data_IF_170657623094
#
_entry.id   IF_170657623094
#
_cell.length_a   1.000
_cell.length_b   1.000
_cell.length_c   1.000
_cell.angle_alpha   90.00
_cell.angle_beta   90.00
_cell.angle_gamma   90.00
#
_symmetry.space_group_name_H-M   'P 1'
#
loop_
_entity.id
_entity.type
_entity.pdbx_description
1 polymer ?
#
# COMPACT_ATOMS: atom_id res chain seq x y z
N UNK A 1 -3.20 -15.01 28.95
CA UNK A 1 -2.79 -15.70 28.26
C UNK A 1 -2.06 -14.20 27.21
N UNK A 2 -0.95 -13.22 26.97
CA UNK A 2 -0.94 -12.38 26.19
C UNK A 2 -0.60 -12.72 24.33
N UNK A 3 -1.26 -11.73 23.87
CA UNK A 3 -1.20 -11.46 22.32
C UNK A 3 -0.16 -10.80 22.20
N UNK A 4 0.88 -11.44 21.36
CA UNK A 4 2.20 -10.75 20.75
C UNK A 4 2.20 -10.59 19.33
N UNK A 5 1.32 -9.35 18.82
CA UNK A 5 1.70 -8.77 17.49
C UNK A 5 2.85 -8.72 17.05
N UNK A 6 3.33 -9.72 15.75
CA UNK A 6 4.51 -9.35 15.16
C UNK A 6 4.58 -9.60 13.79
N UNK A 7 3.50 -9.20 13.31
CA UNK A 7 3.28 -8.96 11.71
C UNK A 7 2.29 -7.29 11.61
N UNK A 8 2.49 -6.87 10.37
CA UNK A 8 1.92 -5.56 9.89
C UNK A 8 1.81 -5.94 8.76
N UNK A 9 0.28 -5.63 8.23
CA UNK A 9 0.29 -5.96 6.52
C UNK A 9 0.02 -4.77 6.14
N UNK A 10 -0.51 -3.58 6.71
CA UNK A 10 -0.74 -2.44 6.56
C UNK A 10 0.14 -0.96 6.59
N UNK A 11 1.12 -1.10 5.87
CA UNK A 11 2.16 0.16 6.27
C UNK A 11 2.42 0.64 4.98
N UNK A 12 2.53 2.10 5.26
CA UNK A 12 2.62 3.39 4.50
C UNK A 12 3.75 3.63 4.38
N UNK A 13 4.77 4.35 3.18
CA UNK A 13 6.02 4.85 3.34
C UNK A 13 5.91 5.87 2.99
N UNK A 14 6.78 6.93 2.39
CA UNK A 14 6.52 9.06 2.57
C UNK A 14 6.06 8.63 0.86
N UNK A 15 6.00 7.42 0.28
CA UNK A 15 5.61 7.17 -1.03
C UNK A 15 3.76 7.74 -1.23
N UNK A 16 3.45 6.88 -0.71
CA UNK A 16 1.91 7.06 0.04
C UNK A 16 1.90 8.82 0.33
N UNK A 17 0.93 9.93 -0.36
CA UNK A 17 0.64 11.04 -0.38
C UNK A 17 -0.38 11.26 1.66
N UNK A 18 -1.17 10.71 1.53
CA UNK A 18 -1.31 10.18 3.23
C UNK A 18 -0.35 10.52 4.17
N UNK A 19 1.25 9.98 3.94
CA UNK A 19 2.12 9.86 4.74
C UNK A 19 3.76 11.03 4.70
N UNK A 20 3.32 11.70 3.43
CA UNK A 20 4.05 12.60 2.99
C UNK A 20 5.58 12.80 3.87
N UNK A 21 6.37 11.71 4.73
CA UNK A 21 7.31 11.79 5.73
C UNK A 21 8.07 10.89 4.51
N UNK A 22 9.23 12.44 3.97
CA UNK A 22 10.34 11.67 3.41
C UNK A 22 11.52 10.65 4.23
N UNK A 23 11.34 10.46 5.13
CA UNK A 23 12.10 9.80 6.27
C UNK A 23 11.38 8.80 6.15
N UNK A 24 10.36 8.17 6.53
CA UNK A 24 9.87 6.66 6.25
C UNK A 24 9.96 6.20 5.33
N UNK A 25 11.40 5.30 4.75
CA UNK A 25 11.76 5.02 3.16
C UNK A 25 11.65 3.44 4.15
N UNK A 26 11.04 2.74 3.18
CA UNK A 26 11.25 1.10 2.74
C UNK A 26 12.53 0.74 3.94
N UNK A 27 13.41 1.35 4.00
CA UNK A 27 14.92 0.93 4.97
C UNK A 27 14.09 1.49 6.36
N UNK A 28 13.87 2.07 6.88
CA UNK A 28 13.50 2.91 8.06
C UNK A 28 12.50 1.90 8.39
N UNK A 29 11.52 1.57 7.72
CA UNK A 29 10.17 0.85 7.76
C UNK A 29 10.83 -0.44 8.57
N UNK A 30 11.90 -1.23 8.10
CA UNK A 30 12.60 -2.48 8.56
C UNK A 30 13.27 -2.17 9.41
N UNK A 31 13.74 -1.12 9.72
CA UNK A 31 14.56 -0.89 10.80
C UNK A 31 13.94 -0.80 11.93
N UNK A 32 13.16 0.22 11.94
CA UNK A 32 11.92 0.19 13.02
C UNK A 32 11.09 -1.21 13.54
N UNK A 33 10.93 -2.13 12.55
CA UNK A 33 10.39 -3.11 12.87
C UNK A 33 10.97 -4.33 13.26
N UNK A 34 12.31 -4.46 13.08
CA UNK A 34 13.25 -5.33 13.57
C UNK A 34 13.78 -4.47 15.06
N UNK A 35 13.88 -3.41 15.22
CA UNK A 35 13.47 -3.18 16.76
C UNK A 35 12.71 -3.56 17.48
N UNK A 36 11.40 -3.95 17.03
CA UNK A 36 10.26 -3.59 17.81
C UNK A 36 9.94 -5.14 17.72
N UNK A 37 10.49 -6.01 17.14
CA UNK A 37 10.29 -7.62 17.32
C UNK A 37 9.23 -7.98 15.96
N UNK A 38 8.97 -7.52 15.07
CA UNK A 38 8.14 -7.80 13.91
C UNK A 38 8.70 -8.69 13.31
N UNK A 39 8.39 -9.60 12.64
CA UNK A 39 8.72 -11.23 12.10
C UNK A 39 8.00 -11.18 10.70
N UNK A 40 7.04 -10.50 10.27
CA UNK A 40 6.35 -10.30 9.14
C UNK A 40 6.11 -8.73 8.77
N UNK A 41 6.26 -8.64 7.71
CA UNK A 41 5.77 -6.58 7.25
C UNK A 41 5.39 -7.04 5.69
N UNK A 42 4.33 -5.67 5.48
CA UNK A 42 4.21 -5.62 4.00
C UNK A 42 4.27 -4.21 4.02
N UNK A 43 4.87 -3.54 2.85
CA UNK A 43 4.78 -1.99 2.37
C UNK A 43 3.55 -1.94 1.51
N UNK A 44 2.35 -1.41 1.68
CA UNK A 44 1.49 -1.15 1.14
C UNK A 44 0.82 0.29 0.79
N UNK A 45 1.48 0.54 0.49
CA UNK A 45 1.45 2.15 -0.45
C UNK A 45 0.36 2.32 -1.17
N UNK A 46 -0.49 3.57 -1.27
CA UNK A 46 -1.77 3.55 -1.68
C UNK A 46 -1.35 3.43 -3.72
N UNK A 47 -2.44 2.78 -3.68
CA UNK A 47 -2.57 2.67 -5.45
C UNK A 47 -3.50 2.39 -6.12
N UNK A 48 -3.78 2.74 -7.62
CA UNK A 48 -4.03 2.78 -8.37
C UNK A 48 -3.10 2.54 -10.05
N UNK A 49 -4.04 1.38 -10.46
CA UNK A 49 -3.28 0.93 -11.73
C UNK A 49 -4.04 1.63 -12.70
N UNK A 50 -2.96 2.60 -13.73
CA UNK A 50 -3.40 3.31 -14.56
C UNK A 50 -4.03 2.83 -15.60
N UNK A 51 -4.28 1.50 -15.70
CA UNK A 51 -4.79 0.65 -17.00
C UNK A 51 -6.34 0.21 -16.82
N UNK A 52 -6.50 0.53 -15.18
CA UNK A 52 -7.86 0.44 -15.02
C UNK A 52 -8.76 1.76 -14.53
N UNK A 53 -9.91 1.79 -15.46
CA UNK A 53 -10.65 2.97 -15.60
C UNK A 53 -11.51 3.03 -13.84
N UNK A 54 -11.60 4.04 -13.57
CA UNK A 54 -11.83 4.85 -12.14
C UNK A 54 -12.83 5.36 -12.88
N UNK A 55 -14.43 5.64 -11.47
CA UNK A 55 -15.75 5.80 -11.96
C UNK A 55 -15.15 7.66 -11.12
N UNK A 56 -14.79 8.63 -11.37
CA UNK A 56 -14.37 9.55 -10.95
C UNK A 56 -12.94 10.18 -11.45
N UNK A 57 -12.97 10.97 -10.54
CA UNK A 57 -11.20 11.68 -10.86
C UNK A 57 -11.14 12.21 -9.21
N UNK A 58 -10.11 11.57 -8.94
CA UNK A 58 -9.50 11.66 -7.38
C UNK A 58 -8.20 11.89 -7.65
N UNK A 59 -7.63 12.90 -7.90
CA UNK A 59 -6.25 13.63 -7.87
C UNK A 59 -5.44 12.48 -7.07
N UNK A 60 -5.43 12.22 -5.56
CA UNK A 60 -4.93 11.41 -4.91
C UNK A 60 -4.49 10.18 -6.04
N UNK A 61 -5.00 9.57 -6.57
CA UNK A 61 -5.03 8.60 -6.96
C UNK A 61 -4.35 8.40 -8.52
N UNK A 62 -4.41 9.59 -8.64
CA UNK A 62 -3.47 9.62 -10.73
C UNK A 62 -2.18 10.12 -10.19
N UNK A 63 -1.94 10.06 -9.21
CA UNK A 63 -0.73 10.14 -9.24
C UNK A 63 0.28 8.90 -8.60
N UNK A 64 -0.50 7.71 -7.79
CA UNK A 64 0.03 7.02 -6.76
C UNK A 64 -0.57 5.49 -7.92
N UNK A 65 0.39 5.85 -9.18
CA UNK A 65 0.23 4.44 -10.16
C UNK A 65 1.51 3.84 -10.32
N UNK A 66 1.35 2.74 -11.00
CA UNK A 66 2.22 2.00 -10.77
C UNK A 66 4.09 2.57 -10.90
N UNK A 67 4.52 3.50 -12.00
CA UNK A 67 5.96 4.06 -12.06
C UNK A 67 5.67 4.94 -10.68
N UNK A 68 4.93 4.66 -9.82
CA UNK A 68 5.44 5.77 -7.96
C UNK A 68 5.51 4.49 -7.35
N UNK A 69 4.76 4.00 -6.99
CA UNK A 69 4.71 2.63 -6.18
C UNK A 69 5.78 1.85 -6.37
N UNK A 70 6.45 1.61 -7.47
CA UNK A 70 7.81 0.53 -7.97
C UNK A 70 8.72 1.61 -7.30
N UNK A 71 8.59 2.73 -7.01
CA UNK A 71 9.90 3.84 -6.33
C UNK A 71 10.66 2.83 -5.52
N UNK A 72 9.49 1.85 -4.72
CA UNK A 72 10.04 1.46 -3.02
C UNK A 72 10.61 0.39 -3.73
N UNK A 73 11.14 -0.43 -4.75
CA UNK A 73 11.97 -1.58 -5.10
C UNK A 73 13.34 -1.02 -5.26
N UNK A 74 14.19 -2.09 -5.42
CA UNK A 74 14.11 -3.53 -4.09
C UNK A 74 13.90 -2.76 -3.07
N UNK A 75 12.78 -3.74 -2.25
CA UNK A 75 12.75 -3.38 -1.16
C UNK A 75 14.15 -4.27 -0.17
N UNK A 76 14.25 -3.57 0.91
CA UNK A 76 16.18 -4.34 1.72
C UNK A 76 15.22 -5.53 2.06
N UNK A 77 16.46 -6.28 2.13
CA UNK A 77 16.06 -7.94 3.21
C UNK A 77 16.50 -7.59 4.16
N UNK A 78 16.47 -8.37 4.82
CA UNK A 78 16.61 -9.20 6.05
C UNK A 78 16.68 -10.25 6.64
N UNK A 79 16.84 -10.77 7.11
CA UNK A 79 17.15 -12.55 8.03
C UNK A 79 16.27 -12.66 9.02
N UNK A 80 15.61 -11.92 10.04
CA UNK A 80 14.96 -11.55 10.91
C UNK A 80 13.64 -11.49 10.71
N UNK A 81 13.25 -10.29 9.53
CA UNK A 81 12.12 -9.62 8.93
C UNK A 81 11.40 -9.94 7.75
N UNK A 82 10.21 -10.76 7.18
CA UNK A 82 10.11 -11.01 6.14
C UNK A 82 9.54 -9.64 5.75
N UNK A 83 10.04 -9.44 4.87
CA UNK A 83 9.42 -7.80 4.00
C UNK A 83 8.74 -8.02 2.63
N UNK A 84 7.78 -8.10 2.49
CA UNK A 84 6.91 -8.13 1.56
C UNK A 84 6.18 -7.03 0.65
N UNK A 85 6.23 -7.35 -0.33
CA UNK A 85 5.56 -5.86 -1.26
C UNK A 85 3.99 -5.96 -1.74
N UNK A 86 3.31 -5.09 -1.30
CA UNK A 86 1.45 -5.08 -1.48
C UNK A 86 1.34 -3.80 -1.93
N UNK A 87 0.03 -3.49 -1.83
CA UNK A 87 -0.69 -2.09 -1.90
C UNK A 87 -2.18 -2.24 -1.13
N UNK A 88 -2.51 -0.91 -1.13
CA UNK A 88 -3.64 -0.52 -0.38
C UNK A 88 -3.81 0.21 -1.73
N UNK A 89 -5.29 -0.61 -2.38
CA UNK A 89 -5.93 -0.60 -3.03
C UNK A 89 -7.40 0.01 -3.04
N UNK A 90 -7.83 0.68 -3.88
CA UNK A 90 -9.05 1.34 -3.71
C UNK A 90 -10.16 0.63 -4.22
N UNK A 91 -11.45 0.75 -3.79
CA UNK A 91 -12.48 0.03 -4.96
C UNK A 91 -13.46 1.76 -4.74
N UNK A 92 -13.67 1.85 -5.93
CA UNK A 92 -14.30 2.85 -6.55
C UNK A 92 -16.52 2.59 -6.66
N UNK A 93 -16.93 3.33 -6.95
CA UNK A 93 -18.65 3.08 -6.79
C UNK A 93 -19.21 2.96 -7.78
N UNK A 94 -18.46 1.96 -8.65
CA UNK A 94 -18.94 0.69 -9.48
C UNK A 94 -18.22 -0.70 -8.86
N UNK A 95 -17.80 -0.99 -7.83
CA UNK A 95 -17.29 -1.87 -7.15
C UNK A 95 -15.93 -2.09 -7.83
N UNK A 96 -15.30 -1.38 -9.04
CA UNK A 96 -14.24 -1.64 -9.55
C UNK A 96 -12.97 -1.55 -8.18
N UNK A 97 -12.04 -2.77 -8.40
CA UNK A 97 -11.21 -2.41 -7.73
C UNK A 97 -9.54 -2.14 -8.65
N UNK A 98 -9.15 -0.95 -8.01
CA UNK A 98 -8.29 -0.58 -9.13
C UNK A 98 -7.05 -0.96 -9.16
N UNK A 99 -7.13 -2.17 -9.46
CA UNK A 99 -6.06 -3.43 -9.55
C UNK A 99 -6.00 -4.02 -11.33
N UNK A 100 -4.86 -3.68 -11.80
CA UNK A 100 -4.71 -4.80 -13.11
C UNK A 100 -3.99 -6.45 -12.64
N UNK A 101 -4.39 -7.00 -13.30
CA UNK A 101 -3.89 -8.47 -13.53
C UNK A 101 -2.21 -8.66 -13.89
N UNK A 102 -1.47 -7.83 -14.32
CA UNK A 102 0.11 -7.87 -14.28
C UNK A 102 0.69 -7.24 -12.99
N UNK A 103 -0.11 -5.99 -12.43
CA UNK A 103 0.78 -5.61 -11.05
C UNK A 103 0.05 -6.91 -10.03
N UNK A 104 -1.65 -7.30 -10.00
CA UNK A 104 -1.48 -8.21 -9.15
C UNK A 104 -0.68 -9.72 -9.13
N UNK A 105 0.01 -10.02 -9.98
CA UNK A 105 1.17 -11.47 -10.23
C UNK A 105 2.31 -10.28 -9.31
N UNK A 106 2.83 -9.74 -9.53
CA UNK A 106 3.96 -9.24 -8.65
C UNK A 106 3.42 -8.84 -7.18
N UNK A 107 2.14 -8.35 -6.44
CA UNK A 107 2.23 -8.41 -5.56
C UNK A 107 2.18 -9.55 -4.09
N UNK A 108 2.91 -9.53 -3.41
CA UNK A 108 2.64 -10.40 -2.23
C UNK A 108 1.25 -10.58 -1.65
N UNK A 109 0.42 -8.93 -1.52
CA UNK A 109 -0.59 -8.65 -0.75
C UNK A 109 -1.17 -7.71 -1.51
N UNK A 110 -2.65 -7.42 -1.36
CA UNK A 110 -3.70 -6.40 -1.72
C UNK A 110 -4.56 -6.12 -0.27
N UNK A 111 -4.14 -4.89 0.29
CA UNK A 111 -5.29 -4.52 1.32
C UNK A 111 -6.71 -3.39 0.51
N UNK A 112 -8.03 -3.88 0.30
CA UNK A 112 -8.76 -3.06 0.09
C UNK A 112 -10.06 -2.68 1.13
N UNK A 113 -9.63 -1.04 1.16
CA UNK A 113 -10.21 -0.53 2.59
C UNK A 113 -11.72 -0.51 1.85
N UNK A 114 -12.71 -0.52 2.55
CA UNK A 114 -13.74 -0.96 2.45
C UNK A 114 -14.33 0.95 3.82
N UNK A 115 -13.47 1.70 3.62
CA UNK A 115 -13.98 2.70 4.60
C UNK A 115 -14.12 3.89 4.00
N UNK A 116 -12.90 4.36 2.45
CA UNK A 116 -13.15 5.10 2.18
C UNK A 116 -14.37 6.34 1.53
N UNK A 117 -15.15 6.04 2.35
CA UNK A 117 -16.59 6.52 1.84
C UNK A 117 -16.54 8.31 1.83
N UNK A 118 -15.29 8.97 2.54
CA UNK A 118 -15.12 10.47 1.99
C UNK A 118 -14.81 10.64 0.89
N UNK A 119 -14.46 9.95 -0.16
CA UNK A 119 -13.84 10.09 -1.56
C UNK A 119 -15.20 10.60 -2.28
N UNK A 120 -15.75 11.65 -1.74
CA UNK A 120 -17.16 11.77 -3.24
C UNK A 120 -16.99 11.72 -4.23
N UNK A 121 -17.97 11.00 -4.81
CA UNK A 121 -17.63 11.46 -6.08
C UNK A 121 -16.53 10.12 -6.80
N UNK A 122 -16.01 9.34 -6.18
CA UNK A 122 -15.27 8.45 -6.27
C UNK A 122 -16.03 6.97 -6.04
N UNK A 123 -16.24 6.72 -4.28
CA UNK A 123 -16.45 6.21 -3.42
C UNK A 123 -18.79 6.01 -3.16
N UNK A 124 -18.55 7.52 -2.98
CA UNK A 124 -20.42 7.47 -3.15
C UNK A 124 -20.43 9.31 -4.12
N UNK A 125 -21.62 9.23 -4.30
CA UNK A 125 -22.16 10.09 -5.77
C UNK A 125 -22.29 11.58 -4.49
#
# INVERSE_FOLDING_TARGET
MRFICDHDYHIHSGLSLCSDDPKQTPKAILDFSKANGFKKICLTDHYWDESVPKAGSVEFYDVQNTAHIEKALPLPQDDEVEYHFGAEVDMDKNYTIGIGDKMLEKLDFIVVPTTHLHFVGFTID
#
